data_IF_624442167132
#
_entry.id   IF_624442167132
#
_cell.length_a   1.000
_cell.length_b   1.000
_cell.length_c   1.000
_cell.angle_alpha   90.00
_cell.angle_beta   90.00
_cell.angle_gamma   90.00
#
_symmetry.space_group_name_H-M   'P 1'
#
loop_
_entity.id
_entity.type
_entity.pdbx_description
1 polymer ?
#
# COMPACT_ATOMS: atom_id res chain seq x y z
N UNK A 1 20.83 7.94 3.84
CA UNK A 1 21.25 6.71 4.04
C UNK A 1 20.61 6.10 5.16
N UNK A 2 20.37 4.83 5.07
CA UNK A 2 19.49 4.11 6.01
C UNK A 2 20.68 3.84 7.25
N UNK A 3 20.40 4.02 8.19
CA UNK A 3 20.94 3.88 9.35
C UNK A 3 20.50 2.58 10.39
N UNK A 4 20.05 1.16 9.25
CA UNK A 4 19.18 0.42 10.23
C UNK A 4 19.98 -0.84 10.16
N UNK A 5 20.07 -2.00 11.03
CA UNK A 5 21.12 -3.14 10.94
C UNK A 5 20.48 -4.10 9.52
N UNK A 6 19.32 -4.00 9.25
CA UNK A 6 18.76 -4.66 7.58
C UNK A 6 18.78 -3.88 6.70
N UNK A 7 19.51 -2.68 6.61
CA UNK A 7 19.55 -1.85 5.13
C UNK A 7 20.53 -2.96 4.16
N UNK A 8 20.08 -3.12 2.79
CA UNK A 8 20.64 -3.35 2.12
C UNK A 8 21.44 -2.37 0.90
N UNK A 9 22.92 -3.07 0.68
CA UNK A 9 23.73 -2.88 -0.38
C UNK A 9 23.51 -3.03 -1.84
N UNK A 10 22.99 -2.28 -3.15
CA UNK A 10 23.08 -3.19 -4.49
C UNK A 10 24.41 -2.35 -4.70
N UNK A 11 24.29 -3.72 -5.30
CA UNK A 11 26.17 -3.63 -6.02
C UNK A 11 26.15 -3.82 -7.65
N UNK A 12 25.50 -4.61 -8.30
CA UNK A 12 24.79 -4.79 -9.54
C UNK A 12 24.59 -3.65 -9.81
N UNK A 13 25.47 -2.88 -10.83
CA UNK A 13 25.41 -1.83 -11.71
C UNK A 13 24.16 -1.60 -12.60
N UNK A 14 23.42 -2.69 -12.78
CA UNK A 14 22.21 -2.67 -13.37
C UNK A 14 21.25 -2.46 -12.57
N UNK A 15 21.12 -1.93 -11.06
CA UNK A 15 20.51 -1.56 -10.24
C UNK A 15 19.86 -0.68 -10.56
N UNK A 16 18.59 -0.30 -10.59
CA UNK A 16 17.88 1.03 -10.49
C UNK A 16 18.38 2.32 -9.14
N UNK A 17 18.48 0.96 -8.28
CA UNK A 17 18.74 1.65 -6.83
C UNK A 17 19.99 2.71 -6.88
N UNK A 18 20.60 3.34 -6.07
CA UNK A 18 21.60 4.24 -5.91
C UNK A 18 22.72 2.73 -5.01
N UNK A 19 24.01 2.96 -6.10
CA UNK A 19 24.56 2.04 -5.87
C UNK A 19 25.81 2.19 -4.94
N UNK A 20 25.84 0.88 -4.18
CA UNK A 20 26.88 1.20 -3.01
C UNK A 20 26.73 2.00 -1.57
N UNK A 21 25.41 2.56 -1.36
CA UNK A 21 25.07 3.26 -0.57
C UNK A 21 23.61 2.24 0.58
N UNK A 22 23.88 2.24 1.34
CA UNK A 22 22.91 1.73 2.35
C UNK A 22 21.39 2.52 2.23
N UNK A 23 20.88 1.42 1.58
CA UNK A 23 19.28 1.64 1.41
C UNK A 23 18.32 0.71 2.44
N UNK A 24 17.22 1.28 2.74
CA UNK A 24 15.72 0.35 3.13
C UNK A 24 15.37 -0.89 2.23
N UNK A 25 15.15 -1.50 2.61
CA UNK A 25 14.47 -2.97 1.61
C UNK A 25 13.33 -2.76 1.43
N UNK A 26 13.02 -1.61 0.53
CA UNK A 26 11.65 -1.05 0.22
C UNK A 26 10.57 -2.52 -0.16
N UNK A 27 11.81 -2.87 -1.13
CA UNK A 27 11.09 -4.28 -1.67
C UNK A 27 10.51 -5.20 -0.96
N UNK A 28 11.08 -5.61 0.17
CA UNK A 28 10.64 -6.55 1.18
C UNK A 28 9.73 -5.99 2.00
N UNK A 29 9.90 -4.47 2.25
CA UNK A 29 8.30 -4.04 2.89
C UNK A 29 6.90 -4.17 1.97
N UNK A 30 7.08 -3.87 0.89
CA UNK A 30 6.62 -4.15 -0.34
C UNK A 30 5.78 -5.62 -0.37
N UNK A 31 6.33 -6.32 -0.38
CA UNK A 31 6.31 -8.08 -0.49
C UNK A 31 5.45 -8.33 0.60
N UNK A 32 5.81 -7.92 1.64
CA UNK A 32 5.35 -8.68 3.16
C UNK A 32 3.98 -7.63 3.04
N UNK A 33 4.03 -6.66 2.86
CA UNK A 33 2.62 -5.71 3.06
C UNK A 33 1.48 -6.34 2.01
N UNK A 34 2.09 -6.32 0.95
CA UNK A 34 0.92 -7.29 -0.06
C UNK A 34 0.52 -8.56 0.63
N UNK A 35 1.47 -9.25 0.89
CA UNK A 35 1.51 -10.56 1.79
C UNK A 35 0.14 -10.11 2.67
N UNK A 36 0.24 -9.65 3.86
CA UNK A 36 -0.23 -8.93 4.79
C UNK A 36 -1.86 -8.73 4.15
N UNK A 37 -1.91 -7.85 3.44
CA UNK A 37 -3.27 -7.27 2.59
C UNK A 37 -3.70 -8.30 2.27
N UNK A 38 -3.32 -9.08 1.78
CA UNK A 38 -3.89 -10.39 0.82
C UNK A 38 -4.70 -11.40 1.99
N UNK A 39 -3.84 -11.60 3.06
CA UNK A 39 -4.52 -11.94 4.51
C UNK A 39 -5.36 -11.81 4.74
N UNK A 40 -5.61 -10.20 5.42
CA UNK A 40 -6.97 -9.51 5.93
C UNK A 40 -7.98 -9.59 4.74
N UNK A 41 -7.94 -9.28 3.40
CA UNK A 41 -9.02 -9.30 2.23
C UNK A 41 -9.53 -11.02 2.86
N UNK A 42 -8.51 -11.93 2.27
CA UNK A 42 -9.14 -13.15 2.37
C UNK A 42 -9.78 -13.55 3.97
N UNK A 43 -9.74 -13.02 5.20
CA UNK A 43 -10.15 -13.11 6.19
C UNK A 43 -11.03 -12.40 5.85
N UNK A 44 -11.45 -11.17 5.69
CA UNK A 44 -12.47 -10.43 5.49
C UNK A 44 -13.57 -11.20 4.99
N UNK A 45 -13.53 -11.24 3.41
CA UNK A 45 -14.06 -12.48 2.38
C UNK A 45 -15.01 -13.55 3.15
N UNK A 46 -14.05 -14.54 3.90
CA UNK A 46 -14.49 -15.62 5.06
C UNK A 46 -16.20 -15.05 5.36
N UNK A 47 -15.20 -13.86 6.82
CA UNK A 47 -16.00 -13.05 7.24
C UNK A 47 -17.50 -12.76 6.99
N UNK A 48 -17.58 -12.11 5.76
CA UNK A 48 -18.29 -11.28 4.82
C UNK A 48 -19.33 -12.52 4.21
N UNK A 49 -18.65 -13.86 3.48
CA UNK A 49 -19.45 -14.62 3.29
C UNK A 49 -20.61 -15.37 4.28
N UNK A 50 -20.13 -15.35 5.45
CA UNK A 50 -21.11 -16.16 6.60
C UNK A 50 -22.60 -15.09 6.76
N UNK A 51 -22.06 -13.63 6.06
CA UNK A 51 -22.87 -12.88 6.58
C UNK A 51 -23.80 -12.49 5.43
N UNK A 52 -23.56 -12.86 4.02
CA UNK A 52 -24.15 -12.80 2.81
C UNK A 52 -25.25 -14.07 2.60
N UNK A 53 -24.74 -15.14 3.69
CA UNK A 53 -25.85 -15.98 3.76
C UNK A 53 -27.17 -16.43 4.58
N UNK A 54 -26.58 -15.01 5.75
CA UNK A 54 -27.65 -14.71 6.27
C UNK A 54 -28.62 -13.10 6.11
N UNK A 55 -28.26 -12.69 4.81
CA UNK A 55 -28.12 -11.12 4.21
C UNK A 55 -28.31 -11.29 3.09
N UNK A 56 -28.83 -11.71 1.72
CA UNK A 56 -28.32 -11.39 0.50
C UNK A 56 -28.41 -9.81 -0.26
N UNK A 57 -29.07 -9.06 0.31
CA UNK A 57 -29.32 -7.71 0.14
C UNK A 57 -27.92 -6.73 0.38
N UNK A 58 -27.07 -7.40 0.82
CA UNK A 58 -25.36 -6.36 1.02
C UNK A 58 -24.82 -6.58 -0.02
N UNK A 59 -24.65 -5.21 -0.77
CA UNK A 59 -23.23 -5.14 -1.79
C UNK A 59 -22.78 -5.20 -1.77
N UNK A 60 -22.39 -5.80 -3.14
CA UNK A 60 -21.09 -6.59 -3.45
C UNK A 60 -20.09 -5.22 -3.30
N UNK A 61 -18.82 -4.84 -2.94
CA UNK A 61 -17.84 -4.29 -3.32
C UNK A 61 -17.04 -3.90 -1.97
N UNK A 62 -17.43 -4.22 -0.95
CA UNK A 62 -16.28 -3.66 0.34
C UNK A 62 -15.46 -4.65 0.42
N UNK A 63 -14.74 -5.50 -0.05
CA UNK A 63 -13.65 -6.04 -0.29
C UNK A 63 -12.67 -4.83 -1.17
N UNK A 64 -13.26 -4.55 -2.28
CA UNK A 64 -12.45 -3.78 -2.89
C UNK A 64 -12.46 -2.26 -2.38
N UNK A 65 -13.14 -2.09 -1.76
CA UNK A 65 -12.53 -0.75 -0.67
C UNK A 65 -11.85 -0.71 0.04
N UNK A 66 -11.86 -1.82 0.80
CA UNK A 66 -10.85 -2.34 2.14
C UNK A 66 -9.17 -2.40 0.84
N UNK A 67 -8.95 -2.89 -0.01
CA UNK A 67 -8.40 -3.20 -0.63
C UNK A 67 -7.52 -1.77 -1.01
N UNK A 68 -8.36 -1.06 -1.64
CA UNK A 68 -8.17 0.47 -1.69
C UNK A 68 -7.36 1.47 -0.61
N UNK A 69 -8.25 1.00 0.47
CA UNK A 69 -7.61 1.80 1.45
C UNK A 69 -5.91 1.45 1.88
N UNK A 70 -6.29 0.06 2.21
CA UNK A 70 -5.24 -0.49 2.50
C UNK A 70 -3.91 -0.53 1.63
N UNK A 71 -3.82 -0.96 0.23
CA UNK A 71 -2.95 -0.62 -0.57
C UNK A 71 -2.46 0.70 -0.95
N UNK A 72 -3.76 1.93 -0.53
CA UNK A 72 -2.78 3.17 -0.99
C UNK A 72 -2.09 3.93 0.51
N UNK A 73 -2.69 3.50 1.62
CA UNK A 73 -1.65 3.26 3.09
C UNK A 73 -0.47 2.58 2.66
N UNK A 74 -0.71 1.88 2.41
CA UNK A 74 1.21 1.06 2.28
C UNK A 74 1.60 1.67 1.42
N UNK A 75 1.30 2.10 0.08
CA UNK A 75 1.81 2.90 -0.76
C UNK A 75 3.04 4.61 -0.47
N UNK A 76 2.14 5.40 0.34
CA UNK A 76 2.52 6.22 1.00
C UNK A 76 3.51 5.88 2.09
N UNK A 77 3.09 5.11 3.08
CA UNK A 77 4.27 4.44 4.18
C UNK A 77 5.95 3.93 3.40
N UNK A 78 5.45 3.36 1.88
CA UNK A 78 6.64 2.97 1.11
C UNK A 78 7.27 4.37 0.38
N UNK A 79 6.54 4.97 0.15
CA UNK A 79 7.66 6.32 -0.36
C UNK A 79 8.24 7.05 0.48
N UNK A 80 7.96 7.12 1.93
CA UNK A 80 8.76 7.59 2.75
C UNK A 80 10.00 7.16 2.83
N UNK A 81 10.04 5.96 2.86
CA UNK A 81 11.36 5.04 3.08
C UNK A 81 12.06 5.03 1.30
N UNK A 82 11.69 5.49 0.45
CA UNK A 82 12.23 5.52 -0.82
C UNK A 82 13.09 6.43 -0.80
N UNK A 83 14.29 6.19 -0.96
CA UNK A 83 15.29 7.87 -1.05
C UNK A 83 15.38 7.99 -2.24
N UNK A 84 14.25 7.81 -2.92
CA UNK A 84 14.79 8.48 -4.56
C UNK A 84 14.00 9.33 -4.53
N UNK A 85 15.16 10.67 -5.04
CA UNK A 85 14.22 12.25 -5.56
C UNK A 85 13.16 12.09 -7.03
N UNK A 86 11.76 11.92 -6.51
CA UNK A 86 10.89 11.93 -7.48
C UNK A 86 10.49 14.04 -7.96
N UNK A 87 10.36 13.56 -8.98
CA UNK A 87 9.88 15.73 -9.08
C UNK A 87 8.04 15.47 -8.44
N UNK A 88 8.95 16.47 -7.09
CA UNK A 88 7.84 16.82 -6.10
C UNK A 88 6.86 17.45 -6.71
N UNK A 89 5.35 17.49 -6.76
CA UNK A 89 4.76 18.63 -7.02
C UNK A 89 5.18 19.76 -6.11
N UNK A 90 4.74 20.87 -6.89
CA UNK A 90 4.89 22.26 -6.37
C UNK A 90 4.59 22.34 -4.58
N UNK A 91 4.38 21.26 -4.22
CA UNK A 91 4.16 21.77 -2.39
C UNK A 91 5.22 20.61 -1.79
N UNK A 92 6.17 19.86 -2.19
CA UNK A 92 6.67 18.54 -1.42
C UNK A 92 6.26 17.18 -1.57
N UNK A 93 4.68 17.48 -2.35
CA UNK A 93 4.27 15.79 -1.96
C UNK A 93 4.82 15.31 -3.68
N UNK A 94 4.96 13.83 -3.57
CA UNK A 94 5.19 13.20 -4.59
C UNK A 94 3.86 12.90 -4.95
N UNK A 95 3.46 12.88 -6.71
CA UNK A 95 2.19 12.53 -7.50
C UNK A 95 1.97 11.30 -7.06
N UNK A 96 2.93 11.11 -6.44
CA UNK A 96 2.09 9.04 -6.16
C UNK A 96 1.22 9.18 -4.57
N UNK A 97 1.75 10.14 -3.90
CA UNK A 97 0.94 10.55 -2.47
C UNK A 97 -0.17 11.08 -2.61
N UNK A 98 -0.51 12.23 -3.23
CA UNK A 98 -1.52 13.08 -3.74
C UNK A 98 -2.70 11.70 -4.11
N UNK A 99 -2.09 11.35 -5.04
CA UNK A 99 -2.92 9.93 -5.94
C UNK A 99 -3.49 9.17 -4.75
N UNK A 100 -2.75 8.69 -3.45
CA UNK A 100 -2.96 7.52 -3.10
C UNK A 100 -4.21 8.50 -1.77
N UNK A 101 -3.76 9.77 -1.52
CA UNK A 101 -5.20 10.26 -0.45
C UNK A 101 -6.32 10.21 -1.50
N UNK A 102 -6.74 10.09 -2.83
CA UNK A 102 -7.46 10.48 -3.40
C UNK A 102 -8.44 8.62 -2.92
N UNK A 103 -7.30 8.05 -3.61
CA UNK A 103 -7.52 6.12 -3.17
C UNK A 103 -8.20 6.48 -2.20
N UNK A 104 -7.67 6.80 -0.97
CA UNK A 104 -8.37 6.36 0.35
C UNK A 104 -9.35 7.18 0.74
N UNK A 105 -9.59 8.20 0.27
CA UNK A 105 -11.10 8.44 0.27
C UNK A 105 -12.05 7.67 -0.68
N UNK A 106 -11.78 7.66 -1.79
CA UNK A 106 -12.92 6.84 -2.67
C UNK A 106 -12.72 5.28 -2.19
N UNK A 107 -12.02 5.04 -1.66
CA UNK A 107 -12.55 3.73 -0.54
C UNK A 107 -13.02 3.79 0.06
N UNK A 108 -12.85 4.96 1.18
CA UNK A 108 -13.85 5.28 2.70
C UNK A 108 -15.22 5.56 2.20
N UNK A 109 -15.62 5.64 1.17
CA UNK A 109 -16.63 6.89 0.46
C UNK A 109 -17.61 5.55 -0.04
N UNK A 110 -16.68 4.29 -0.71
CA UNK A 110 -17.34 2.89 -1.40
C UNK A 110 -17.72 2.15 0.01
N UNK A 111 -16.57 2.47 1.18
CA UNK A 111 -16.67 1.14 2.58
C UNK A 111 -17.95 1.82 3.16
N UNK A 112 -18.11 2.86 3.33
CA UNK A 112 -19.37 3.36 4.35
C UNK A 112 -19.89 3.40 3.84
N UNK A 113 -21.05 3.56 2.33
CA UNK A 113 -21.47 3.55 1.73
C UNK A 113 -22.48 2.26 1.69
N UNK A 114 -21.83 1.11 1.44
CA UNK A 114 -21.86 -0.55 1.39
C UNK A 114 -21.60 -0.92 2.99
N UNK A 115 -21.52 -0.72 3.77
CA UNK A 115 -21.54 -0.94 5.07
C UNK A 115 -23.06 -1.11 5.76
#
# INVERSE_FOLDING_TARGET
MAHVPWAVVFKDPNSLAPLNIPLHPTQLYHSFSCFLITIILIWQKHRQFNIHLFNPDKPYGQIFALYLILHSIHRIIVEFFRGDYRPLLFTGFSFTQGLSVLLIITGLLIYIKKR
#
